data_IF_696828752033
#
_entry.id   IF_696828752033
#
_cell.length_a   1.000
_cell.length_b   1.000
_cell.length_c   1.000
_cell.angle_alpha   90.00
_cell.angle_beta   90.00
_cell.angle_gamma   90.00
#
_symmetry.space_group_name_H-M   'P 1'
#
loop_
_entity.id
_entity.type
_entity.pdbx_description
1 polymer ?
#
# COMPACT_ATOMS: atom_id res chain seq x y z
N UNK A 1 -25.19 19.20 9.23
CA UNK A 1 -26.41 19.69 10.39
C UNK A 1 -26.27 21.11 9.93
N UNK A 2 -25.36 21.93 9.88
CA UNK A 2 -25.27 23.55 10.20
C UNK A 2 -24.96 23.59 8.91
N UNK A 3 -24.49 23.16 7.67
CA UNK A 3 -24.21 23.79 6.51
C UNK A 3 -25.13 22.37 5.65
N UNK A 4 -26.17 22.71 4.90
CA UNK A 4 -26.69 22.06 3.76
C UNK A 4 -25.70 21.71 2.44
N UNK A 5 -24.49 20.75 2.63
CA UNK A 5 -24.10 20.45 1.75
C UNK A 5 -24.13 19.13 1.50
N UNK A 6 -24.29 18.54 -0.08
CA UNK A 6 -24.19 17.26 -0.73
C UNK A 6 -23.19 16.71 -0.78
N UNK A 7 -22.53 15.80 -0.31
CA UNK A 7 -21.80 15.07 -0.06
C UNK A 7 -21.85 13.57 -0.62
N UNK A 8 -20.83 12.96 -1.61
CA UNK A 8 -20.76 11.99 -2.20
C UNK A 8 -19.29 11.60 -1.91
N UNK A 9 -19.61 10.01 -2.25
CA UNK A 9 -18.60 9.06 -1.58
C UNK A 9 -18.05 8.17 -3.43
N UNK A 10 -17.35 8.11 -4.01
CA UNK A 10 -17.11 7.04 -5.15
C UNK A 10 -15.70 6.46 -4.90
N UNK A 11 -15.71 5.13 -5.00
CA UNK A 11 -14.32 3.95 -4.80
C UNK A 11 -14.65 3.04 -5.09
N UNK A 12 -13.58 2.41 -5.49
CA UNK A 12 -13.68 1.24 -5.93
C UNK A 12 -14.37 -0.48 -5.17
N UNK A 13 -14.83 -1.26 -6.02
CA UNK A 13 -15.34 -2.36 -5.23
C UNK A 13 -16.73 -2.21 -5.12
N UNK A 14 -17.57 -1.25 -6.16
CA UNK A 14 -18.70 -1.19 -5.91
C UNK A 14 -18.94 -0.77 -7.13
N UNK A 15 -20.26 -1.20 -7.67
CA UNK A 15 -20.88 -1.29 -9.45
C UNK A 15 -20.76 0.49 -9.06
N UNK A 16 -20.69 0.39 -11.05
CA UNK A 16 -20.92 1.85 -11.20
C UNK A 16 -22.39 2.39 -11.52
N UNK A 17 -23.29 1.76 -11.57
CA UNK A 17 -24.74 2.30 -11.64
C UNK A 17 -25.44 3.27 -10.29
N UNK A 18 -25.13 2.72 -9.24
CA UNK A 18 -25.21 3.37 -7.93
C UNK A 18 -24.55 4.85 -7.93
N UNK A 19 -23.24 4.66 -7.99
CA UNK A 19 -22.40 5.61 -7.86
C UNK A 19 -22.99 6.53 -9.17
N UNK A 20 -23.34 6.22 -10.40
CA UNK A 20 -23.43 7.27 -10.97
C UNK A 20 -24.79 7.65 -10.82
N UNK A 21 -26.42 7.14 -10.30
CA UNK A 21 -27.42 7.80 -10.11
C UNK A 21 -26.97 8.69 -8.70
N UNK A 22 -26.41 8.53 -7.92
CA UNK A 22 -25.92 9.43 -6.88
C UNK A 22 -24.91 10.77 -7.56
N UNK A 23 -24.57 10.69 -8.62
CA UNK A 23 -23.68 11.72 -9.18
C UNK A 23 -24.87 12.31 -10.28
N UNK A 24 -25.68 11.71 -10.64
CA UNK A 24 -26.58 12.40 -11.30
C UNK A 24 -27.26 13.99 -10.95
N UNK A 25 -27.55 14.01 -9.47
CA UNK A 25 -27.61 15.52 -8.80
C UNK A 25 -26.39 16.17 -8.51
N UNK A 26 -26.54 16.98 -8.11
CA UNK A 26 -25.60 18.46 -7.82
C UNK A 26 -25.04 18.12 -6.76
N UNK A 27 -23.27 17.37 -6.70
CA UNK A 27 -22.57 17.58 -5.33
C UNK A 27 -22.15 18.51 -5.15
N UNK A 28 -21.68 19.18 -3.82
CA UNK A 28 -20.84 20.54 -3.64
C UNK A 28 -19.60 19.83 -3.26
N UNK A 29 -19.18 18.30 -2.31
CA UNK A 29 -18.06 17.64 -2.40
C UNK A 29 -18.09 16.02 -2.65
N UNK A 30 -17.23 15.61 -3.62
CA UNK A 30 -17.04 14.42 -3.95
C UNK A 30 -15.66 14.18 -2.94
N UNK A 31 -15.82 12.63 -2.65
CA UNK A 31 -14.63 12.16 -1.63
C UNK A 31 -14.60 11.08 -2.87
N UNK A 32 -13.33 10.60 -3.52
CA UNK A 32 -13.05 9.76 -4.22
C UNK A 32 -11.30 9.05 -4.16
N UNK A 33 -11.22 7.57 -4.58
CA UNK A 33 -10.20 7.14 -4.30
C UNK A 33 -9.99 7.57 -6.06
N UNK A 34 -8.16 7.78 -6.28
CA UNK A 34 -7.66 8.47 -7.80
C UNK A 34 -8.75 7.30 -9.10
N UNK A 35 -8.32 6.10 -9.02
CA UNK A 35 -8.71 5.49 -9.88
C UNK A 35 -10.19 5.33 -10.33
N UNK A 36 -10.98 5.57 -9.42
CA UNK A 36 -12.26 5.24 -9.77
C UNK A 36 -12.87 6.76 -10.25
N UNK A 37 -11.96 7.74 -9.67
CA UNK A 37 -12.25 9.32 -10.14
C UNK A 37 -12.39 9.31 -11.92
N UNK A 38 -11.23 8.45 -12.26
CA UNK A 38 -11.08 8.92 -13.56
C UNK A 38 -11.73 7.50 -14.06
N UNK A 39 -11.82 6.71 -13.70
CA UNK A 39 -12.86 5.30 -14.40
C UNK A 39 -14.53 6.44 -14.51
N UNK A 40 -14.83 7.22 -13.77
CA UNK A 40 -16.52 8.22 -13.78
C UNK A 40 -15.58 9.10 -14.64
N UNK A 41 -14.86 10.00 -14.78
CA UNK A 41 -14.43 10.71 -15.59
C UNK A 41 -14.47 10.78 -17.19
N UNK A 42 -14.07 8.99 -17.75
CA UNK A 42 -13.66 8.77 -18.85
C UNK A 42 -14.86 8.04 -19.54
N UNK A 43 -16.14 7.74 -18.50
CA UNK A 43 -17.57 7.11 -18.80
C UNK A 43 -18.73 8.59 -18.94
N UNK A 44 -17.65 9.82 -18.81
CA UNK A 44 -18.53 10.94 -18.49
C UNK A 44 -19.64 10.93 -17.55
N UNK A 45 -19.11 10.27 -16.67
CA UNK A 45 -20.57 10.12 -15.60
C UNK A 45 -20.24 11.65 -14.55
N UNK A 46 -19.13 12.06 -14.17
CA UNK A 46 -18.65 13.23 -13.22
C UNK A 46 -17.94 14.16 -14.58
N UNK A 47 -17.96 15.29 -14.11
CA UNK A 47 -17.67 16.62 -14.61
C UNK A 47 -17.08 17.57 -13.64
N UNK A 48 -15.49 17.73 -13.83
CA UNK A 48 -14.59 18.40 -13.19
C UNK A 48 -14.59 19.98 -13.18
N UNK A 49 -15.47 20.40 -14.00
CA UNK A 49 -15.42 21.85 -14.74
C UNK A 49 -15.88 23.20 -13.54
N UNK A 50 -16.64 22.66 -12.61
CA UNK A 50 -16.74 23.65 -11.34
C UNK A 50 -16.14 23.56 -10.38
N UNK A 51 -15.00 22.86 -10.32
CA UNK A 51 -14.59 22.67 -9.15
C UNK A 51 -13.80 23.64 -8.75
N UNK A 52 -13.22 23.96 -7.71
CA UNK A 52 -12.42 24.87 -7.01
C UNK A 52 -11.35 24.57 -5.98
N UNK A 53 -11.77 23.63 -5.68
CA UNK A 53 -10.79 23.05 -4.32
C UNK A 53 -10.39 21.57 -4.60
N UNK A 54 -9.28 21.56 -4.36
CA UNK A 54 -8.66 19.83 -4.86
C UNK A 54 -7.87 19.40 -3.60
N UNK A 55 -8.26 18.56 -2.72
CA UNK A 55 -7.34 18.10 -1.57
C UNK A 55 -6.93 16.28 -1.89
N UNK A 56 -5.71 16.39 -1.90
CA UNK A 56 -5.11 15.58 -2.23
C UNK A 56 -4.54 14.86 -0.91
N UNK A 57 -5.36 13.69 -0.21
CA UNK A 57 -5.00 13.35 1.58
C UNK A 57 -3.96 12.12 1.21
N UNK A 58 -3.24 11.70 2.69
CA UNK A 58 -1.98 10.66 2.75
C UNK A 58 -1.60 10.22 1.33
N UNK A 59 -1.06 11.63 0.63
CA UNK A 59 0.17 11.66 -0.53
C UNK A 59 0.99 10.71 -0.54
N UNK A 60 1.66 10.04 0.54
CA UNK A 60 2.53 9.22 1.08
C UNK A 60 2.09 7.63 0.59
N UNK A 61 0.80 7.44 0.92
CA UNK A 61 0.08 6.45 0.76
C UNK A 61 -0.07 6.33 -0.62
N UNK A 62 -0.83 7.04 -1.16
CA UNK A 62 -1.40 7.39 -2.14
C UNK A 62 -0.17 6.56 -3.34
N UNK A 63 1.14 7.33 -3.33
CA UNK A 63 2.21 6.85 -3.92
C UNK A 63 2.60 5.55 -3.85
N UNK A 64 3.12 4.83 -2.78
CA UNK A 64 3.06 3.80 -2.09
C UNK A 64 2.02 2.53 -3.24
N UNK A 65 0.59 2.95 -2.90
CA UNK A 65 -0.10 2.35 -3.49
C UNK A 65 0.24 2.40 -5.16
N UNK A 66 0.98 2.92 -5.92
CA UNK A 66 1.27 3.02 -7.19
C UNK A 66 0.26 4.40 -7.52
N UNK A 67 -1.01 5.06 -6.83
CA UNK A 67 -1.73 6.45 -7.85
C UNK A 67 -1.07 7.24 -8.61
N UNK A 68 0.02 7.45 -8.32
CA UNK A 68 1.23 8.68 -8.91
C UNK A 68 0.39 9.05 -10.56
N UNK A 69 0.26 8.09 -11.08
CA UNK A 69 0.00 8.41 -12.67
C UNK A 69 -1.63 8.89 -12.67
N UNK A 70 -2.26 8.51 -11.74
CA UNK A 70 -4.02 8.77 -11.69
C UNK A 70 -3.76 10.19 -10.93
N UNK A 71 -3.24 10.49 -9.93
CA UNK A 71 -2.86 11.70 -9.48
C UNK A 71 -2.67 13.00 -10.35
N UNK A 72 -1.70 12.29 -11.04
CA UNK A 72 -0.81 13.16 -12.56
C UNK A 72 -2.36 13.80 -13.30
N UNK A 73 -3.10 12.21 -13.80
CA UNK A 73 -4.06 12.91 -14.46
C UNK A 73 -5.10 13.89 -14.40
N UNK A 74 -5.57 13.53 -12.57
CA UNK A 74 -6.31 14.56 -12.17
C UNK A 74 -5.81 15.94 -11.96
N UNK A 75 -5.05 15.70 -11.56
CA UNK A 75 -3.86 17.26 -11.48
C UNK A 75 -3.83 18.17 -12.91
N UNK A 76 -3.26 17.16 -14.28
CA UNK A 76 -3.65 17.93 -15.21
C UNK A 76 -4.94 18.42 -15.51
N UNK A 77 -5.91 17.65 -15.15
CA UNK A 77 -7.56 18.10 -16.02
C UNK A 77 -8.04 19.12 -14.61
N UNK A 78 -7.48 19.77 -13.60
CA UNK A 78 -7.74 20.55 -12.57
C UNK A 78 -6.68 21.66 -12.16
N UNK A 79 -5.58 21.73 -12.28
CA UNK A 79 -4.70 22.76 -12.68
C UNK A 79 -5.24 23.77 -13.68
N UNK A 80 -6.45 23.68 -14.47
CA UNK A 80 -6.55 25.01 -15.45
C UNK A 80 -6.54 26.73 -14.68
N UNK A 81 -6.00 27.35 -15.65
CA UNK A 81 -6.54 28.72 -15.00
C UNK A 81 -8.05 29.06 -15.49
N UNK A 82 -8.64 29.71 -14.48
CA UNK A 82 -10.18 29.21 -15.00
C UNK A 82 -10.06 30.91 -15.42
N UNK A 83 -9.31 32.00 -15.15
CA UNK A 83 -9.23 33.52 -15.57
C UNK A 83 -9.46 33.47 -16.87
N UNK A 84 -9.54 32.67 -17.98
CA UNK A 84 -9.39 32.65 -19.47
C UNK A 84 -10.82 31.99 -20.01
N UNK A 85 -11.42 31.58 -19.19
CA UNK A 85 -12.93 31.79 -19.74
C UNK A 85 -13.69 32.62 -20.34
N UNK A 86 -14.19 32.51 -21.75
CA UNK A 86 -14.32 34.10 -22.82
C UNK A 86 -16.26 33.83 -22.34
N UNK A 87 -16.76 33.33 -21.25
CA UNK A 87 -18.23 33.73 -20.90
C UNK A 87 -18.38 34.59 -19.50
N UNK A 88 -17.73 35.01 -18.98
CA UNK A 88 -17.10 35.90 -17.51
C UNK A 88 -17.47 37.58 -18.05
N UNK A 89 -19.02 37.82 -17.77
CA UNK A 89 -18.83 39.38 -17.83
C UNK A 89 -18.00 40.27 -16.97
N UNK A 90 -17.50 41.53 -17.57
CA UNK A 90 -16.91 42.53 -16.84
C UNK A 90 -17.25 42.39 -15.44
N UNK A 91 -18.26 42.59 -14.90
CA UNK A 91 -18.47 42.68 -13.36
C UNK A 91 -17.71 42.05 -12.41
N UNK A 92 -17.10 40.78 -12.78
CA UNK A 92 -16.50 40.29 -11.74
C UNK A 92 -14.95 40.33 -11.38
N UNK A 93 -14.68 41.83 -11.34
CA UNK A 93 -13.28 41.79 -11.04
C UNK A 93 -12.83 42.12 -10.17
N UNK A 94 -13.60 42.08 -9.15
CA UNK A 94 -13.40 41.66 -7.63
C UNK A 94 -12.91 39.65 -7.31
N UNK A 95 -13.41 39.11 -8.16
CA UNK A 95 -13.43 37.66 -8.17
C UNK A 95 -11.94 36.83 -8.76
N UNK A 96 -11.21 38.16 -9.11
CA UNK A 96 -9.94 37.47 -9.53
C UNK A 96 -8.75 37.33 -8.38
N UNK A 97 -8.85 37.12 -7.70
CA UNK A 97 -8.31 36.47 -6.62
C UNK A 97 -8.82 34.50 -6.59
N UNK A 98 -9.36 34.66 -7.00
CA UNK A 98 -10.65 33.31 -7.20
C UNK A 98 -10.77 32.36 -8.26
N UNK A 99 -9.39 32.84 -9.57
CA UNK A 99 -9.79 32.41 -10.95
C UNK A 99 -9.14 31.00 -11.24
N UNK A 100 -8.35 30.34 -9.95
CA UNK A 100 -7.62 29.41 -9.95
C UNK A 100 -8.02 28.09 -9.15
N UNK A 101 -7.76 26.94 -9.44
CA UNK A 101 -8.61 25.85 -8.48
C UNK A 101 -7.57 25.75 -8.06
N UNK A 102 -7.69 25.68 -6.00
CA UNK A 102 -6.78 26.05 -5.03
C UNK A 102 -6.81 23.95 -4.80
N UNK A 103 -5.29 23.83 -4.90
CA UNK A 103 -5.04 22.78 -4.63
C UNK A 103 -4.43 22.32 -3.35
N UNK A 104 -4.46 21.88 -2.80
CA UNK A 104 -3.99 21.28 -1.26
C UNK A 104 -3.08 19.39 -1.24
N UNK A 105 -2.46 19.00 -0.67
CA UNK A 105 -1.84 18.03 -0.61
C UNK A 105 -1.04 17.89 0.86
N UNK A 106 -1.89 16.93 1.37
CA UNK A 106 -1.72 16.58 2.68
C UNK A 106 -1.47 14.93 2.70
N UNK A 107 -0.02 15.01 3.91
CA UNK A 107 0.68 13.57 4.21
C UNK A 107 1.49 14.13 5.24
N UNK A 108 2.11 13.17 5.68
CA UNK A 108 3.06 12.59 6.62
C UNK A 108 4.27 12.45 6.35
N UNK A 109 4.41 11.99 5.54
CA UNK A 109 5.74 12.06 4.41
C UNK A 109 5.08 12.38 3.03
N UNK A 110 5.90 13.34 2.44
CA UNK A 110 6.25 13.76 0.88
C UNK A 110 7.37 12.50 -0.31
N UNK A 111 7.23 11.67 -0.35
CA UNK A 111 7.97 10.58 -1.60
C UNK A 111 8.53 11.62 -2.45
N UNK A 112 9.71 11.68 -3.25
CA UNK A 112 10.43 12.18 -4.41
C UNK A 112 9.48 12.42 -5.54
N UNK A 113 8.77 10.91 -5.51
CA UNK A 113 7.72 10.53 -6.18
C UNK A 113 6.81 12.33 -6.64
N UNK A 114 6.13 12.19 -5.36
CA UNK A 114 5.19 12.89 -4.88
C UNK A 114 5.62 14.89 -5.17
N UNK A 115 6.54 14.83 -4.34
CA UNK A 115 7.55 15.91 -5.08
C UNK A 115 7.65 16.75 -6.40
N UNK A 116 8.12 15.79 -7.13
CA UNK A 116 8.69 16.06 -8.68
C UNK A 116 6.83 15.70 -9.03
N UNK A 117 6.06 15.61 -8.76
CA UNK A 117 4.52 15.68 -9.28
C UNK A 117 4.18 17.26 -9.02
N UNK A 118 4.55 17.43 -7.66
CA UNK A 118 4.21 19.04 -7.35
C UNK A 118 5.13 20.29 -8.17
N UNK A 119 6.06 20.01 -8.65
CA UNK A 119 6.57 20.66 -9.18
C UNK A 119 6.20 20.66 -10.95
N UNK A 120 6.01 19.58 -11.18
CA UNK A 120 5.32 19.39 -12.68
C UNK A 120 3.96 20.10 -12.24
N UNK A 121 3.26 20.08 -11.57
CA UNK A 121 1.69 20.19 -11.82
C UNK A 121 1.04 21.58 -11.44
N UNK A 122 1.96 21.63 -9.92
CA UNK A 122 1.26 22.84 -9.08
C UNK A 122 2.82 23.89 -8.36
N UNK A 123 3.19 24.00 -9.31
CA UNK A 123 4.57 25.12 -10.03
C UNK A 123 4.53 26.31 -8.48
N UNK A 124 3.48 27.07 -7.80
CA UNK A 124 2.94 27.62 -7.42
C UNK A 124 2.64 27.33 -5.68
N UNK A 125 2.82 26.12 -5.57
CA UNK A 125 2.80 25.05 -4.26
C UNK A 125 3.60 25.93 -3.23
N UNK A 126 3.01 25.84 -1.90
CA UNK A 126 3.93 26.45 -0.50
C UNK A 126 3.98 25.50 -0.10
N UNK A 127 5.42 24.56 0.56
CA UNK A 127 5.41 23.63 1.32
C UNK A 127 5.16 24.36 3.08
N UNK A 128 3.95 23.92 3.87
CA UNK A 128 4.04 23.77 5.10
C UNK A 128 4.49 22.49 5.62
N UNK A 129 5.46 23.00 6.58
CA UNK A 129 5.90 21.42 7.24
C UNK A 129 5.49 22.11 8.81
N UNK A 130 5.07 21.41 9.61
CA UNK A 130 5.18 21.29 11.17
C UNK A 130 6.54 20.01 11.69
N UNK A 131 7.28 20.76 12.21
CA UNK A 131 8.73 20.37 13.04
C UNK A 131 7.49 19.66 13.83
N UNK A 132 8.33 18.04 14.45
CA UNK A 132 7.83 17.48 15.51
C UNK A 132 6.88 16.54 15.13
N UNK A 133 6.26 16.36 14.38
CA UNK A 133 5.09 15.03 13.66
C UNK A 133 5.52 13.69 13.38
N UNK A 134 6.59 13.62 14.08
CA UNK A 134 6.80 12.27 13.36
C UNK A 134 7.44 11.46 14.79
N UNK A 135 7.34 11.96 15.67
CA UNK A 135 7.22 11.90 17.44
C UNK A 135 6.23 10.84 17.86
N UNK A 136 6.30 9.40 18.94
CA UNK A 136 5.13 9.50 19.25
C UNK A 136 4.76 9.96 20.27
N UNK A 137 3.51 10.23 20.52
CA UNK A 137 2.72 10.96 21.91
C UNK A 137 3.65 10.43 23.18
N UNK A 138 3.57 11.14 23.91
CA UNK A 138 4.53 11.05 24.98
C UNK A 138 3.66 9.92 26.60
N UNK A 139 2.56 9.68 26.15
CA UNK A 139 1.52 9.00 26.91
C UNK A 139 1.52 7.71 26.32
N UNK A 140 2.44 7.15 24.84
CA UNK A 140 2.32 5.92 24.07
C UNK A 140 3.15 5.47 25.02
N UNK A 141 2.74 3.70 25.29
CA UNK A 141 3.39 3.08 26.24
C UNK A 141 4.38 1.87 24.97
N UNK A 142 5.61 2.07 24.93
CA UNK A 142 5.90 0.72 24.16
C UNK A 142 6.16 -0.23 24.34
N UNK A 143 5.77 -1.54 23.99
CA UNK A 143 6.51 -3.32 23.73
C UNK A 143 6.86 -3.98 22.98
N UNK A 144 8.28 -4.07 23.61
CA UNK A 144 8.83 -4.87 21.79
C UNK A 144 8.96 -6.56 22.58
N UNK A 145 8.31 -7.44 22.02
CA UNK A 145 8.51 -8.97 22.46
C UNK A 145 8.74 -9.99 21.53
N UNK A 146 10.58 -10.18 22.01
CA UNK A 146 11.18 -10.56 21.14
C UNK A 146 10.99 -12.29 21.26
N UNK A 147 10.49 -12.70 19.85
CA UNK A 147 9.62 -13.71 19.56
C UNK A 147 11.01 -15.15 18.49
N UNK A 148 10.93 -15.91 18.53
CA UNK A 148 11.68 -17.15 17.94
C UNK A 148 11.05 -17.79 16.31
N UNK A 149 11.16 -16.85 15.49
CA UNK A 149 10.71 -17.15 14.28
C UNK A 149 8.92 -17.23 14.04
N UNK A 150 8.28 -17.74 13.51
CA UNK A 150 6.42 -17.33 13.41
C UNK A 150 6.06 -18.19 14.11
N UNK A 151 6.19 -18.96 15.03
CA UNK A 151 5.90 -20.08 16.11
C UNK A 151 5.40 -19.21 17.48
N UNK A 152 7.08 -18.65 17.79
CA UNK A 152 6.73 -18.02 18.46
C UNK A 152 6.29 -16.77 18.91
N UNK A 153 5.98 -16.13 17.29
CA UNK A 153 4.79 -14.66 17.42
C UNK A 153 3.44 -15.45 17.71
N UNK A 154 3.23 -16.25 17.54
CA UNK A 154 1.59 -16.93 18.01
C UNK A 154 1.38 -17.42 19.31
N UNK A 155 2.55 -18.06 19.78
CA UNK A 155 3.02 -18.07 21.16
C UNK A 155 2.68 -16.60 21.93
N UNK A 156 3.13 -15.94 21.50
CA UNK A 156 3.70 -14.62 22.34
C UNK A 156 1.92 -13.72 22.11
N UNK A 157 1.67 -13.44 21.17
CA UNK A 157 -0.03 -13.41 21.12
C UNK A 157 -0.90 -14.06 22.20
N UNK A 158 -0.93 -15.12 21.54
CA UNK A 158 -1.58 -15.54 23.04
C UNK A 158 -1.59 -15.31 24.56
N UNK A 159 -0.33 -15.25 25.04
CA UNK A 159 0.22 -14.83 26.27
C UNK A 159 0.15 -13.36 26.64
N UNK A 160 0.03 -12.70 25.45
CA UNK A 160 -0.35 -10.97 25.48
C UNK A 160 -1.77 -11.00 25.56
N UNK A 161 -2.36 -11.94 24.82
CA UNK A 161 -4.41 -11.64 24.95
C UNK A 161 -4.78 -12.82 26.16
N UNK A 162 -4.16 -13.38 26.37
CA UNK A 162 -4.38 -14.75 27.72
C UNK A 162 -5.66 -15.64 27.36
N UNK A 163 -6.67 -16.26 27.78
CA UNK A 163 -7.62 -16.79 27.57
C UNK A 163 -8.88 -15.83 26.83
N UNK A 164 -9.81 -16.33 26.40
CA UNK A 164 -10.52 -15.43 26.09
C UNK A 164 -12.12 -15.61 27.18
N UNK A 165 -12.49 -14.11 27.48
CA UNK A 165 -13.44 -14.04 28.16
C UNK A 165 -14.97 -14.88 28.03
N UNK A 166 -15.86 -14.43 28.78
CA UNK A 166 -17.32 -15.10 28.18
C UNK A 166 -17.66 -14.60 27.42
N UNK A 167 -17.62 -13.25 27.15
CA UNK A 167 -18.01 -12.16 26.20
C UNK A 167 -17.25 -12.48 25.06
N UNK A 168 -16.05 -13.36 25.14
CA UNK A 168 -15.14 -13.74 23.66
C UNK A 168 -14.18 -12.92 23.10
N UNK A 169 -14.07 -11.48 24.04
CA UNK A 169 -13.16 -10.66 24.21
C UNK A 169 -12.08 -10.57 24.66
N UNK A 170 -10.40 -10.33 24.55
CA UNK A 170 -9.31 -10.00 25.34
C UNK A 170 -9.16 -9.59 26.49
N UNK A 171 -8.87 -9.81 27.49
CA UNK A 171 -8.69 -9.07 28.83
C UNK A 171 -8.23 -7.81 28.71
N UNK A 172 -7.49 -6.96 27.59
CA UNK A 172 -7.17 -5.79 27.35
C UNK A 172 -7.93 -4.93 26.85
N UNK A 173 -9.55 -5.73 26.60
CA UNK A 173 -10.39 -4.57 25.80
C UNK A 173 -10.10 -4.82 24.02
N UNK A 174 -10.45 -3.39 23.50
CA UNK A 174 -10.51 -3.01 22.13
C UNK A 174 -8.98 -3.02 21.37
N UNK A 175 -8.68 -3.82 20.20
CA UNK A 175 -7.36 -3.86 20.07
C UNK A 175 -7.24 -4.19 18.60
N UNK A 176 -6.21 -3.34 17.87
CA UNK A 176 -6.11 -3.32 16.45
C UNK A 176 -4.99 -4.03 16.29
N UNK A 177 -4.82 -5.15 15.57
CA UNK A 177 -4.41 -6.00 14.98
C UNK A 177 -3.50 -6.00 13.80
N UNK A 178 -2.62 -5.33 13.75
CA UNK A 178 -1.32 -5.06 12.39
C UNK A 178 -0.74 -6.03 12.00
N UNK A 179 -0.64 -6.57 10.28
CA UNK A 179 -0.32 -7.86 9.64
C UNK A 179 0.44 -7.12 8.60
N UNK A 180 1.57 -7.80 7.74
CA UNK A 180 2.48 -6.87 6.60
C UNK A 180 1.55 -7.59 5.36
N UNK A 181 0.58 -8.66 5.35
CA UNK A 181 0.28 -9.24 4.31
C UNK A 181 -1.07 -9.92 4.31
N UNK A 182 -2.02 -10.09 3.66
CA UNK A 182 -3.52 -10.29 3.92
C UNK A 182 -3.85 -11.98 4.02
N UNK A 183 -2.55 -12.53 3.63
CA UNK A 183 -2.07 -14.07 4.38
C UNK A 183 -1.74 -14.00 5.69
N UNK A 184 -1.27 -13.23 5.97
CA UNK A 184 -0.97 -13.44 7.63
C UNK A 184 -2.29 -12.84 8.80
N UNK A 185 -2.90 -11.80 8.10
CA UNK A 185 -4.25 -11.35 8.23
C UNK A 185 -5.18 -12.45 8.21
N UNK A 186 -5.31 -13.13 7.12
CA UNK A 186 -5.90 -14.41 7.55
C UNK A 186 -5.96 -15.29 8.25
N UNK A 187 -4.23 -15.61 8.21
CA UNK A 187 -3.94 -16.65 9.29
C UNK A 187 -4.19 -16.43 10.78
N UNK A 188 -3.84 -15.27 11.37
CA UNK A 188 -3.87 -14.52 12.80
C UNK A 188 -5.84 -14.56 12.67
N UNK A 189 -6.58 -14.25 11.94
CA UNK A 189 -8.07 -14.08 12.11
C UNK A 189 -8.77 -15.44 12.32
N UNK A 190 -8.43 -16.56 11.34
CA UNK A 190 -8.29 -18.16 11.98
C UNK A 190 -8.44 -18.45 13.11
N UNK A 191 -6.67 -18.12 13.69
CA UNK A 191 -6.35 -18.84 14.94
C UNK A 191 -6.67 -18.22 15.84
N UNK A 192 -7.66 -16.94 16.01
CA UNK A 192 -7.79 -16.54 17.18
C UNK A 192 -9.32 -16.90 17.23
N UNK A 193 -9.92 -17.27 16.17
CA UNK A 193 -11.48 -17.28 15.76
C UNK A 193 -11.40 -18.76 16.42
N UNK A 194 -10.38 -19.66 16.29
CA UNK A 194 -10.70 -21.18 16.81
C UNK A 194 -10.18 -21.11 18.35
N UNK A 195 -9.30 -20.06 18.73
CA UNK A 195 -9.24 -19.66 20.16
C UNK A 195 -10.72 -19.40 20.92
N UNK A 196 -12.05 -18.86 20.22
CA UNK A 196 -12.91 -18.35 20.54
C UNK A 196 -12.73 -17.11 20.63
N UNK A 197 -11.64 -16.31 20.08
CA UNK A 197 -11.65 -14.77 20.41
C UNK A 197 -12.73 -14.14 19.33
N UNK A 198 -13.79 -12.98 19.51
CA UNK A 198 -14.67 -12.30 18.18
C UNK A 198 -13.88 -11.29 17.77
N UNK A 199 -13.06 -11.97 16.86
CA UNK A 199 -12.16 -11.04 15.36
C UNK A 199 -13.12 -10.33 14.15
N UNK A 200 -12.47 -9.19 13.89
CA UNK A 200 -13.54 -8.86 12.71
C UNK A 200 -11.39 -8.38 11.66
N UNK A 201 -12.26 -9.33 10.64
CA UNK A 201 -11.16 -9.00 9.73
C UNK A 201 -11.17 -7.92 8.64
N UNK A 202 -10.03 -7.10 8.75
CA UNK A 202 -10.05 -5.74 7.66
C UNK A 202 -9.19 -5.63 6.62
N UNK A 203 -9.59 -6.43 5.28
CA UNK A 203 -7.95 -5.88 4.60
C UNK A 203 -8.58 -6.10 2.69
N UNK A 204 -7.93 -6.16 1.80
CA UNK A 204 -8.29 -5.53 0.54
C UNK A 204 -8.79 -6.92 -0.13
N UNK A 205 -8.41 -8.28 0.26
CA UNK A 205 -9.15 -9.24 -0.12
C UNK A 205 -10.50 -9.69 0.57
N UNK A 206 -11.02 -8.64 1.65
CA UNK A 206 -12.77 -8.67 2.17
C UNK A 206 -13.63 -8.15 1.03
N UNK A 207 -14.69 -8.72 0.69
CA UNK A 207 -15.56 -8.07 -0.18
C UNK A 207 -15.92 -6.23 0.83
N UNK A 208 -16.10 -5.44 -0.32
CA UNK A 208 -16.27 -4.36 0.71
C UNK A 208 -17.72 -4.30 1.26
N UNK A 209 -18.50 -5.21 0.71
CA UNK A 209 -19.87 -4.95 1.74
C UNK A 209 -19.80 -6.14 3.42
N UNK A 210 -18.98 -7.25 2.92
CA UNK A 210 -18.62 -7.99 4.62
C UNK A 210 -17.30 -6.84 5.19
N UNK A 211 -16.35 -5.81 4.74
CA UNK A 211 -15.95 -5.11 4.87
C UNK A 211 -16.31 -3.96 5.92
N UNK A 212 -17.36 -3.62 5.61
CA UNK A 212 -18.27 -2.45 6.10
C UNK A 212 -18.58 -2.91 7.24
N UNK A 213 -19.34 -4.46 7.23
CA UNK A 213 -20.09 -5.13 8.46
C UNK A 213 -19.09 -5.50 9.30
N UNK A 214 -18.17 -5.90 8.98
CA UNK A 214 -17.14 -6.14 10.02
C UNK A 214 -16.21 -4.86 10.70
N UNK A 215 -15.98 -3.98 10.10
CA UNK A 215 -15.56 -2.79 10.47
C UNK A 215 -16.76 -2.34 11.44
N UNK A 216 -18.04 -2.39 11.20
CA UNK A 216 -19.07 -2.14 12.29
C UNK A 216 -19.51 -2.57 13.56
N UNK A 217 -18.91 -4.32 13.25
CA UNK A 217 -19.00 -5.38 14.33
C UNK A 217 -17.84 -4.62 15.42
N UNK A 218 -16.54 -4.42 15.11
CA UNK A 218 -15.85 -4.06 15.76
C UNK A 218 -16.21 -2.69 16.60
N UNK A 219 -16.79 -1.55 15.94
CA UNK A 219 -16.76 -0.48 16.10
C UNK A 219 -17.59 -0.32 17.19
N UNK A 220 -19.11 -0.84 17.08
CA UNK A 220 -20.17 -1.50 18.10
C UNK A 220 -19.64 -2.39 18.96
N UNK A 221 -18.48 -2.99 19.12
CA UNK A 221 -17.66 -3.75 20.04
C UNK A 221 -18.16 -5.48 19.91
N UNK A 222 -18.99 -5.41 19.17
CA UNK A 222 -19.11 -6.97 18.53
C UNK A 222 -18.18 -7.96 18.85
N UNK A 223 -17.29 -7.64 18.22
CA UNK A 223 -16.20 -8.01 17.74
C UNK A 223 -14.61 -7.06 18.83
N UNK A 224 -14.04 -7.35 19.15
CA UNK A 224 -12.75 -7.14 20.54
C UNK A 224 -11.34 -6.57 19.95
N UNK A 225 -11.57 -7.40 18.53
CA UNK A 225 -10.40 -7.43 18.02
C UNK A 225 -10.32 -7.10 16.12
N UNK A 226 -9.80 -6.18 15.57
CA UNK A 226 -9.57 -5.81 14.14
C UNK A 226 -8.34 -6.34 14.11
N UNK A 227 -8.11 -7.45 12.62
CA UNK A 227 -7.29 -7.71 12.20
C UNK A 227 -7.10 -7.35 10.89
N UNK A 228 -6.04 -6.35 10.40
CA UNK A 228 -5.77 -5.60 9.06
C UNK A 228 -4.31 -5.33 8.86
N UNK A 229 -4.42 -5.08 6.99
CA UNK A 229 -2.78 -4.90 6.96
C UNK A 229 -3.16 -3.08 7.34
N UNK A 230 -2.13 -2.70 6.84
CA UNK A 230 -1.78 -1.10 6.35
C UNK A 230 -2.65 -0.57 5.50
N UNK A 231 -2.58 -1.29 4.14
CA UNK A 231 -3.45 -0.50 3.29
C UNK A 231 -5.09 -0.24 3.94
N UNK A 232 -5.54 -1.37 4.32
CA UNK A 232 -6.79 -1.11 4.84
C UNK A 232 -7.21 -0.26 6.46
N UNK A 233 -6.00 -0.19 6.86
CA UNK A 233 -6.09 0.33 8.34
C UNK A 233 -5.85 2.00 8.22
N UNK A 234 -5.65 2.31 6.81
CA UNK A 234 -5.59 3.98 6.47
C UNK A 234 -6.72 4.47 6.68
N UNK A 235 -6.82 5.74 6.86
CA UNK A 235 -8.41 6.31 7.03
C UNK A 235 -9.10 5.87 7.91
N UNK A 236 -8.76 4.93 9.14
CA UNK A 236 -9.47 4.61 10.36
C UNK A 236 -9.20 5.86 11.44
N UNK A 237 -9.23 6.79 11.48
CA UNK A 237 -8.59 7.97 12.13
C UNK A 237 -9.75 8.28 13.16
N UNK A 238 -10.65 7.60 13.67
CA UNK A 238 -11.59 6.96 14.82
C UNK A 238 -11.71 6.01 15.82
N UNK A 239 -10.40 5.18 15.39
CA UNK A 239 -10.44 4.22 16.13
C UNK A 239 -9.82 4.55 17.20
N UNK A 240 -10.51 4.43 18.82
CA UNK A 240 -10.22 5.00 19.89
C UNK A 240 -9.68 3.54 20.53
N UNK A 241 -8.28 2.99 20.22
CA UNK A 241 -8.27 1.78 21.30
C UNK A 241 -7.13 1.94 21.76
N UNK A 242 -7.16 1.26 23.27
CA UNK A 242 -6.81 1.08 24.18
C UNK A 242 -5.14 0.60 23.87
N UNK A 243 -4.84 -0.83 22.73
CA UNK A 243 -4.08 -1.26 22.45
C UNK A 243 -4.07 -1.34 20.99
N UNK A 244 -2.91 -1.62 20.70
CA UNK A 244 -2.33 -1.82 19.11
C UNK A 244 -1.28 -2.96 19.54
N UNK A 245 -1.30 -3.78 18.78
CA UNK A 245 -0.47 -4.96 18.28
C UNK A 245 -0.03 -5.18 16.69
N UNK A 246 1.01 -4.86 16.73
CA UNK A 246 2.16 -5.62 15.46
C UNK A 246 2.39 -6.90 15.53
N UNK A 247 1.55 -7.94 14.92
CA UNK A 247 1.80 -9.43 15.06
C UNK A 247 3.31 -9.58 13.65
N UNK A 248 2.98 -8.70 12.81
CA UNK A 248 3.77 -8.28 11.85
C UNK A 248 4.73 -7.22 12.18
N UNK A 249 5.94 -6.88 12.37
CA UNK A 249 6.84 -5.88 13.20
C UNK A 249 6.52 -4.74 11.35
N UNK A 250 6.58 -3.52 11.61
CA UNK A 250 6.32 -2.54 10.75
C UNK A 250 7.54 -2.62 10.15
N UNK A 251 7.48 -2.47 8.54
CA UNK A 251 8.65 -2.49 7.90
C UNK A 251 9.48 -1.31 7.55
N UNK A 252 9.28 -0.15 7.82
CA UNK A 252 9.92 1.22 7.83
C UNK A 252 8.90 1.92 9.10
N UNK A 253 10.03 2.98 9.65
CA UNK A 253 9.54 3.88 10.57
C UNK A 253 8.18 4.63 10.60
N UNK A 254 8.27 5.25 9.59
CA UNK A 254 6.81 5.63 9.05
C UNK A 254 5.74 4.88 9.25
N UNK A 255 5.48 3.69 8.55
CA UNK A 255 4.28 2.58 8.65
C UNK A 255 4.63 2.04 10.03
N UNK A 256 5.39 2.11 11.55
CA UNK A 256 5.33 1.90 12.63
C UNK A 256 4.59 3.38 13.43
N UNK A 257 4.66 4.54 12.82
CA UNK A 257 4.37 5.95 13.66
C UNK A 257 2.91 5.65 13.15
N UNK A 258 2.73 5.50 11.91
CA UNK A 258 1.17 5.02 11.75
C UNK A 258 0.20 4.38 12.38
N UNK A 259 0.85 2.90 12.55
CA UNK A 259 0.25 1.73 13.00
C UNK A 259 0.00 2.38 14.61
N UNK A 260 0.96 2.90 15.76
CA UNK A 260 0.79 3.22 16.51
C UNK A 260 0.21 4.56 17.23
N UNK A 261 0.16 5.31 15.81
CA UNK A 261 -1.15 6.57 15.64
C UNK A 261 -2.67 6.00 15.86
N UNK A 262 -2.76 4.74 15.86
CA UNK A 262 -4.33 3.91 16.31
C UNK A 262 -4.16 4.34 17.60
N UNK A 263 -3.57 4.04 18.60
CA UNK A 263 -3.95 4.37 20.09
C UNK A 263 -3.30 5.96 20.91
N UNK A 264 -3.36 6.03 22.06
CA UNK A 264 -2.55 7.15 22.57
C UNK A 264 -3.33 8.70 21.82
N UNK A 265 -4.70 8.99 21.46
CA UNK A 265 -5.19 10.13 20.81
C UNK A 265 -6.05 10.58 22.44
N UNK A 266 -5.96 11.74 21.86
CA UNK A 266 -6.44 12.80 22.66
C UNK A 266 -6.24 12.88 24.40
N UNK A 267 -4.92 12.61 24.66
CA UNK A 267 -4.38 12.84 25.71
C UNK A 267 -4.38 11.59 26.21
N UNK A 268 -5.39 10.36 26.07
CA UNK A 268 -5.45 9.07 26.68
C UNK A 268 -4.05 8.35 26.44
N UNK A 269 -4.03 7.49 27.54
CA UNK A 269 -2.83 6.37 27.43
C UNK A 269 -3.49 5.47 26.58
N UNK A 270 -1.94 4.61 26.05
CA UNK A 270 -2.04 3.65 25.04
C UNK A 270 -1.18 2.75 25.19
N UNK A 271 -1.46 1.42 24.72
CA UNK A 271 0.03 0.52 24.59
C UNK A 271 0.12 0.06 22.94
N UNK A 272 1.42 0.07 22.24
CA UNK A 272 1.96 -0.48 21.06
C UNK A 272 2.49 -1.54 21.37
N UNK A 273 1.94 -2.64 21.49
CA UNK A 273 2.92 -4.30 21.14
C UNK A 273 3.34 -4.59 20.22
N UNK A 274 4.37 -4.90 20.09
CA UNK A 274 4.87 -5.13 18.71
C UNK A 274 5.86 -6.95 18.79
N UNK A 275 5.30 -7.58 18.67
CA UNK A 275 6.21 -9.15 18.10
C UNK A 275 7.13 -9.11 17.39
N UNK A 276 8.62 -9.05 18.03
CA UNK A 276 9.72 -8.92 17.06
C UNK A 276 10.72 -10.29 16.66
N UNK A 277 11.40 -10.33 15.51
CA UNK A 277 11.63 -11.38 14.92
C UNK A 277 13.48 -10.60 15.58
N UNK A 278 14.44 -11.37 14.94
CA UNK A 278 15.68 -11.48 14.82
C UNK A 278 16.16 -10.16 13.86
N UNK A 279 15.18 -10.04 12.49
CA UNK A 279 15.30 -9.43 11.36
C UNK A 279 14.71 -8.20 11.92
N UNK A 280 14.27 -8.26 12.81
CA UNK A 280 13.48 -6.51 13.04
C UNK A 280 14.35 -5.53 13.78
N UNK A 281 15.40 -6.49 14.56
CA UNK A 281 16.37 -5.64 15.60
C UNK A 281 17.16 -4.40 15.49
N UNK A 282 17.19 -4.22 14.12
CA UNK A 282 17.97 -2.70 13.91
C UNK A 282 17.03 -1.70 13.72
N UNK A 283 15.38 -1.96 12.76
CA UNK A 283 14.66 -0.73 13.25
C UNK A 283 14.25 -0.71 15.05
N UNK A 284 14.08 -1.72 15.18
CA UNK A 284 13.76 -1.17 16.58
C UNK A 284 14.88 -0.39 17.80
N UNK A 285 15.93 -0.73 17.19
CA UNK A 285 16.97 -0.07 17.77
C UNK A 285 16.93 1.13 17.61
N UNK A 286 16.36 1.41 16.24
CA UNK A 286 16.54 3.00 15.93
C UNK A 286 15.88 3.62 16.23
N UNK A 287 14.64 2.95 16.36
CA UNK A 287 13.29 3.12 17.28
C UNK A 287 13.29 4.06 18.08
N UNK A 288 13.50 3.03 18.85
CA UNK A 288 14.06 2.71 20.69
C UNK A 288 14.71 4.24 21.28
N UNK A 289 15.95 4.46 20.08
CA UNK A 289 17.09 5.36 20.44
C UNK A 289 16.61 6.92 20.01
N UNK A 290 15.84 7.05 19.07
CA UNK A 290 14.93 8.18 18.49
C UNK A 290 13.82 8.42 19.46
N UNK A 291 13.43 7.80 20.02
CA UNK A 291 12.56 7.85 21.11
C UNK A 291 12.81 8.46 23.05
N UNK A 292 14.05 7.75 22.89
CA UNK A 292 14.64 7.80 24.16
C UNK A 292 15.19 9.34 23.93
N UNK A 293 15.80 9.68 22.68
CA UNK A 293 16.23 11.13 22.45
C UNK A 293 15.22 12.62 21.71
N UNK A 294 13.89 12.04 21.86
CA UNK A 294 12.89 12.69 21.64
C UNK A 294 13.14 12.98 19.95
N UNK A 295 13.93 12.84 19.66
CA UNK A 295 14.17 13.13 17.89
C UNK A 295 13.21 12.54 16.98
N UNK A 296 13.07 12.86 15.99
CA UNK A 296 12.03 12.99 14.82
C UNK A 296 12.29 11.38 14.04
N UNK A 297 11.89 10.37 14.19
CA UNK A 297 11.53 8.87 14.09
C UNK A 297 12.32 8.49 12.19
N UNK A 298 11.64 9.55 11.29
CA UNK A 298 11.40 9.16 10.62
C UNK A 298 13.56 9.59 9.82
N UNK A 299 13.82 11.02 10.28
CA UNK A 299 15.31 11.39 10.04
C UNK A 299 16.30 10.28 11.01
N UNK A 300 16.17 10.11 12.30
CA UNK A 300 17.07 9.25 13.13
C UNK A 300 16.98 7.77 12.32
N UNK A 301 16.19 7.40 12.04
CA UNK A 301 16.38 5.56 11.15
C UNK A 301 16.44 5.62 9.94
N UNK A 302 16.32 6.89 8.95
CA UNK A 302 17.17 6.78 8.01
C UNK A 302 18.53 7.67 8.28
N UNK A 303 19.09 7.98 8.91
CA UNK A 303 20.40 8.02 9.30
C UNK A 303 21.02 7.03 9.83
N UNK A 304 20.14 6.12 10.84
CA UNK A 304 20.94 5.26 11.29
C UNK A 304 21.18 4.01 10.31
N UNK A 305 20.21 3.45 8.98
CA UNK A 305 19.95 2.86 8.37
C UNK A 305 21.58 3.25 7.12
N UNK A 306 21.53 4.34 6.96
CA UNK A 306 22.86 5.27 6.01
C UNK A 306 23.92 4.99 6.79
N UNK A 307 24.29 4.85 8.33
CA UNK A 307 25.22 4.72 8.53
C UNK A 307 25.75 3.05 8.92
N UNK A 308 25.08 2.11 8.66
CA UNK A 308 25.06 0.99 8.52
C UNK A 308 25.62 0.54 7.10
N UNK A 309 24.99 1.23 6.07
CA UNK A 309 24.72 1.20 4.88
C UNK A 309 26.55 1.62 4.38
N UNK A 310 27.20 2.93 4.83
CA UNK A 310 28.74 2.82 5.02
C UNK A 310 29.31 2.20 5.31
N UNK A 311 28.89 1.49 6.91
CA UNK A 311 30.25 0.83 7.36
C UNK A 311 29.76 -0.82 6.52
N UNK A 312 29.21 -1.37 5.88
CA UNK A 312 29.34 -2.38 5.04
C UNK A 312 29.62 -1.95 4.01
N UNK A 313 29.27 -1.50 3.16
CA UNK A 313 30.53 -0.91 1.97
C UNK A 313 32.28 -1.13 2.36
N UNK A 314 32.21 0.17 3.80
CA UNK A 314 33.80 -0.13 3.96
C UNK A 314 34.41 -1.45 4.04
N UNK A 315 33.45 -2.35 4.97
CA UNK A 315 34.00 -3.72 5.22
C UNK A 315 34.37 -4.22 3.63
N UNK A 316 33.81 -4.14 2.59
CA UNK A 316 33.51 -4.68 1.47
C UNK A 316 34.99 -4.14 0.69
N UNK A 317 34.88 -3.08 1.12
CA UNK A 317 36.21 -2.26 0.28
C UNK A 317 37.60 -3.06 0.94
N UNK A 318 37.38 -3.34 2.07
CA UNK A 318 38.54 -4.27 2.78
C UNK A 318 38.71 -5.71 3.03
N UNK A 319 38.11 -6.30 2.51
CA UNK A 319 37.90 -7.65 2.00
C UNK A 319 38.56 -7.78 1.09
N UNK A 320 38.38 -6.69 -0.32
CA UNK A 320 39.01 -6.97 -1.47
C UNK A 320 40.57 -6.76 -1.45
N UNK A 321 40.93 -5.50 -0.40
CA UNK A 321 42.48 -5.38 -0.93
C UNK A 321 43.45 -6.19 -0.29
N UNK A 322 42.82 -7.27 0.51
CA UNK A 322 43.69 -8.33 1.01
C UNK A 322 44.08 -9.50 0.56
N UNK A 323 43.59 -9.62 -0.75
CA UNK A 323 44.09 -10.95 -1.70
C UNK A 323 44.87 -10.43 -2.77
N UNK A 324 46.50 -10.52 -2.23
CA UNK A 324 47.56 -10.17 -3.48
C UNK A 324 48.44 -11.77 -2.69
N UNK A 325 48.57 -13.00 -3.71
CA UNK A 325 49.12 -13.77 -3.38
C UNK A 325 50.44 -13.34 -4.02
N UNK A 326 51.83 -14.34 -3.28
CA UNK A 326 52.64 -13.58 -4.32
C UNK A 326 53.06 -15.13 -4.97
N UNK A 327 53.53 -14.60 -6.75
CA UNK A 327 54.34 -15.28 -7.54
C UNK A 327 55.01 -15.75 -7.09
N UNK A 328 55.47 -17.10 -7.53
CA UNK A 328 57.09 -18.00 -7.52
C UNK A 328 57.47 -18.14 -8.64
N UNK A 329 59.10 -17.44 -9.10
CA UNK A 329 60.06 -16.78 -9.99
C UNK A 329 60.58 -18.71 -10.42
N UNK A 330 60.58 -18.56 -11.75
CA UNK A 330 61.94 -19.08 -12.19
C UNK A 330 61.82 -20.76 -12.35
N UNK A 331 62.24 -21.54 -13.58
CA UNK A 331 62.94 -21.10 -15.20
C UNK A 331 62.44 -22.20 -15.88
N UNK A 332 62.38 -21.60 -17.07
CA UNK A 332 63.09 -21.96 -18.85
C UNK A 332 63.76 -23.22 -18.71
N UNK A 333 63.98 -23.98 -19.69
CA UNK A 333 63.87 -24.03 -21.22
C UNK A 333 63.69 -25.24 -21.86
N UNK A 334 63.55 -25.53 -22.84
CA UNK A 334 64.07 -25.59 -24.70
C UNK A 334 62.76 -26.11 -25.49
N UNK A 335 62.18 -25.73 -26.33
CA UNK A 335 62.91 -26.16 -28.06
C UNK A 335 63.42 -27.77 -28.74
N UNK A 336 62.88 -28.19 -29.40
CA UNK A 336 62.83 -27.61 -30.61
C UNK A 336 62.27 -28.73 -31.73
N UNK A 337 61.82 -28.99 -33.20
CA UNK A 337 62.11 -29.23 -34.25
C UNK A 337 60.94 -30.45 -34.68
N UNK A 338 59.95 -30.44 -35.93
CA UNK A 338 60.23 -30.09 -37.34
C UNK A 338 58.49 -30.47 -38.51
N UNK A 339 58.34 -30.04 -39.14
CA UNK A 339 58.08 -29.30 -40.29
C UNK A 339 57.96 -30.06 -41.52
N UNK A 340 57.28 -29.81 -42.48
CA UNK A 340 56.67 -30.44 -43.34
C UNK A 340 55.85 -30.32 -44.20
N UNK A 341 55.01 -29.16 -45.62
CA UNK A 341 54.54 -29.51 -46.43
C UNK A 341 53.50 -28.77 -46.81
N UNK A 342 53.31 -27.38 -47.58
CA UNK A 342 52.49 -27.32 -49.10
C UNK A 342 50.93 -26.92 -48.75
N UNK A 343 50.54 -26.47 -49.82
CA UNK A 343 50.96 -25.39 -50.98
C UNK A 343 49.53 -24.98 -51.33
N UNK A 344 49.51 -23.58 -51.52
CA UNK A 344 48.19 -22.36 -52.20
C UNK A 344 47.48 -22.89 -53.58
N UNK A 345 46.13 -22.84 -53.47
CA UNK A 345 45.51 -21.66 -54.96
C UNK A 345 44.06 -21.88 -54.40
N UNK A 346 43.21 -20.91 -54.07
CA UNK A 346 42.69 -19.92 -54.76
C UNK A 346 41.73 -20.35 -55.85
N UNK A 347 40.40 -19.50 -54.82
CA UNK A 347 39.20 -19.52 -55.91
C UNK A 347 37.97 -19.86 -56.72
N UNK A 348 36.82 -20.15 -56.11
CA UNK A 348 35.61 -20.10 -57.48
C UNK A 348 34.31 -20.60 -57.11
N UNK A 349 33.51 -19.66 -56.52
CA UNK A 349 31.90 -19.73 -56.51
C UNK A 349 31.36 -21.11 -56.76
N UNK A 350 30.57 -21.56 -56.30
CA UNK A 350 29.32 -22.32 -56.79
C UNK A 350 28.25 -23.60 -56.11
N UNK A 351 27.04 -23.10 -55.30
CA UNK A 351 25.87 -23.35 -55.70
C UNK A 351 25.55 -24.88 -54.55
N UNK A 352 24.68 -24.87 -54.32
CA UNK A 352 23.28 -25.91 -54.20
C UNK A 352 23.50 -27.39 -53.55
N UNK A 353 22.40 -27.62 -52.92
CA UNK A 353 21.97 -28.96 -52.06
C UNK A 353 21.44 -28.65 -50.57
N UNK A 354 20.40 -28.75 -50.06
CA UNK A 354 19.46 -29.23 -49.86
C UNK A 354 19.63 -30.97 -49.13
N UNK A 355 19.45 -31.43 -47.58
CA UNK A 355 18.37 -32.39 -47.11
C UNK A 355 18.35 -31.69 -45.85
N UNK A 356 17.60 -31.52 -45.67
CA UNK A 356 15.75 -32.33 -45.35
C UNK A 356 15.86 -33.64 -43.97
N UNK A 357 15.57 -33.59 -42.95
CA UNK A 357 14.63 -34.38 -42.00
C UNK A 357 14.52 -34.13 -40.80
N UNK A 358 13.13 -33.70 -40.35
CA UNK A 358 12.27 -34.17 -39.88
C UNK A 358 12.25 -34.82 -38.52
N UNK A 359 11.72 -34.38 -37.61
CA UNK A 359 10.04 -33.72 -37.43
C UNK A 359 9.35 -32.80 -36.32
N UNK A 360 8.40 -32.26 -36.72
CA UNK A 360 7.44 -32.04 -35.70
C UNK A 360 6.22 -32.59 -35.55
N UNK A 361 5.69 -32.97 -34.79
CA UNK A 361 4.24 -33.82 -34.51
C UNK A 361 3.34 -32.77 -34.27
N UNK A 362 2.56 -32.83 -34.83
CA UNK A 362 0.95 -31.77 -34.97
C UNK A 362 0.27 -33.06 -34.91
N UNK A 363 -0.89 -33.24 -33.74
CA UNK A 363 -2.14 -33.92 -33.63
C UNK A 363 -2.82 -32.81 -33.61
N UNK A 364 -4.09 -32.76 -34.51
CA UNK A 364 -5.25 -32.11 -34.47
C UNK A 364 -6.22 -33.24 -34.28
N UNK A 365 -7.49 -32.64 -33.75
CA UNK A 365 -8.55 -33.05 -34.12
C UNK A 365 -9.76 -33.66 -33.61
N UNK A 366 -10.87 -33.42 -32.82
CA UNK A 366 -12.29 -33.32 -32.41
C UNK A 366 -12.45 -33.18 -31.08
N UNK A 367 -13.54 -32.76 -31.09
CA UNK A 367 -15.04 -32.11 -31.17
C UNK A 367 -15.98 -33.01 -31.04
N UNK A 368 -16.83 -31.67 -29.81
CA UNK A 368 -18.12 -32.54 -29.42
C UNK A 368 -18.87 -31.63 -28.96
N UNK A 369 -19.53 -30.47 -29.21
CA UNK A 369 -20.39 -29.76 -28.85
C UNK A 369 -21.60 -30.57 -29.08
N UNK A 370 -22.59 -30.83 -28.15
CA UNK A 370 -24.08 -31.09 -28.33
C UNK A 370 -24.45 -30.28 -27.33
N UNK A 371 -25.41 -28.99 -27.87
CA UNK A 371 -26.81 -28.91 -27.84
C UNK A 371 -27.75 -30.07 -27.17
N UNK A 372 -28.39 -29.89 -25.98
CA UNK A 372 -29.70 -30.24 -25.90
C UNK A 372 -30.50 -29.42 -25.11
N UNK A 373 -31.45 -28.52 -25.79
CA UNK A 373 -32.48 -28.00 -25.29
C UNK A 373 -33.99 -28.71 -25.18
N UNK A 374 -34.82 -29.04 -24.25
CA UNK A 374 -35.60 -29.72 -23.90
C UNK A 374 -35.98 -29.98 -22.73
N UNK A 375 -36.90 -29.24 -21.65
CA UNK A 375 -38.52 -29.23 -22.36
C UNK A 375 -39.36 -28.45 -21.05
N UNK A 376 -40.23 -27.72 -21.41
CA UNK A 376 -41.03 -26.58 -20.47
C UNK A 376 -41.88 -27.50 -19.77
N UNK A 377 -41.59 -27.16 -18.49
CA UNK A 377 -42.67 -28.00 -17.41
C UNK A 377 -43.83 -26.62 -16.86
N UNK A 378 -45.16 -27.01 -16.70
CA UNK A 378 -46.37 -26.13 -16.72
C UNK A 378 -46.32 -25.81 -15.16
N UNK A 379 -46.72 -24.10 -15.10
CA UNK A 379 -47.83 -23.83 -14.11
C UNK A 379 -48.61 -24.48 -12.69
N UNK A 380 -48.03 -23.70 -11.96
CA UNK A 380 -48.36 -24.21 -10.43
C UNK A 380 -48.78 -22.27 -9.82
N UNK A 381 -50.00 -21.99 -10.04
CA UNK A 381 -50.49 -20.93 -9.54
C UNK A 381 -51.11 -21.64 -8.30
N UNK A 382 -50.93 -20.63 -7.26
CA UNK A 382 -51.81 -21.07 -5.88
C UNK A 382 -51.30 -19.62 -5.06
N UNK A 383 -51.93 -18.61 -4.35
CA UNK A 383 -53.70 -18.31 -4.00
C UNK A 383 -54.08 -19.39 -2.79
N UNK A 384 -53.86 -19.08 -1.47
CA UNK A 384 -54.66 -19.05 -1.03
C UNK A 384 -54.16 -18.42 0.57
N UNK A 385 -54.38 -17.75 1.36
CA UNK A 385 -54.71 -17.75 2.54
C UNK A 385 -54.12 -18.05 3.89
N UNK A 386 -53.95 -17.19 4.27
CA UNK A 386 -53.66 -16.84 6.08
C UNK A 386 -53.50 -15.78 6.60
#
# INVERSE_FOLDING_TARGET
KYLRLSVKVVHGGTPFGPQGRQLDLPVDLLVATPGRLLQLLDRKMVYLGDVRHVIIDEVDTMFEAGFGDELERILSITSRDLSADPRASADAAIARTAARVQHVAVGATHPPAAIALYQRRLSTAKQLMVKGTHSLPPQLIQRFITCKGADGKVQALRELLGPARDDRSPHLGRIVLFCNSQDSARFVDHHLSEEGYSTANYHGAVPSIARAENFQSFVSGNASILVTTDIAARGLDNLDVQHVVHFDFPRSAAEYLHRCGRTARAGKAGTSHSLVTKHDTELVRSLRAAHARGEDMLEATASAAAAVAASATTLRIRTTKKASFPTPTGLSSTRNVADGLLRATAAGRGASSRNRGRGSIEISGRGDQRAKRGAGVRRGRSSDRG
#
